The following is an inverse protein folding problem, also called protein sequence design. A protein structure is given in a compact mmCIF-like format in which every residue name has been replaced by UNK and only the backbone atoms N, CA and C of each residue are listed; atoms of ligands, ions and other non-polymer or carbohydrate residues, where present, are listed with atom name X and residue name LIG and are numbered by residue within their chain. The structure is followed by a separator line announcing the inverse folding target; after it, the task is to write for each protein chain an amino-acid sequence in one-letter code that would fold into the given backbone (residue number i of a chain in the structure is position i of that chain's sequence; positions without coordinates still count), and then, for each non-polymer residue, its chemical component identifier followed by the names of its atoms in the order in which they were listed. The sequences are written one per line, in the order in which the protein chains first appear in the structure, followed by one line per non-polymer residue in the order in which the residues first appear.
data_IF_005029620975
#
_entry.id   IF_005029620975
#
_cell.length_a   1.000
_cell.length_b   1.000
_cell.length_c   1.000
_cell.angle_alpha   90.00
_cell.angle_beta   90.00
_cell.angle_gamma   90.00
#
_symmetry.space_group_name_H-M   'P 1'
#
loop_
_entity.id
_entity.type
_entity.pdbx_description
1 polymer ?
#
# COMPACT_ATOMS: atom_id res chain seq x y z
N UNK A 1 -10.00 2.53 -6.59
CA UNK A 1 -9.51 3.87 -5.69
C UNK A 1 -8.32 4.69 -6.20
N UNK A 2 -7.34 4.15 -7.00
CA UNK A 2 -6.38 5.00 -7.78
C UNK A 2 -7.06 5.69 -8.91
N UNK A 3 -8.18 5.12 -9.27
CA UNK A 3 -8.79 5.59 -10.57
C UNK A 3 -9.51 6.82 -9.88
N UNK A 4 -10.49 6.66 -8.97
CA UNK A 4 -11.37 7.68 -8.57
C UNK A 4 -10.67 8.79 -7.98
N UNK A 5 -9.15 8.99 -7.46
CA UNK A 5 -8.00 9.98 -7.01
C UNK A 5 -7.25 10.87 -8.75
N UNK A 6 -7.39 10.37 -9.70
CA UNK A 6 -6.19 10.41 -10.48
C UNK A 6 -6.75 11.67 -11.04
N UNK A 7 -7.81 12.18 -10.81
CA UNK A 7 -8.49 13.78 -11.13
C UNK A 7 -8.56 14.80 -10.47
N UNK A 8 -8.12 14.23 -8.86
CA UNK A 8 -8.22 14.98 -7.96
C UNK A 8 -7.06 15.42 -7.16
N UNK A 9 -5.43 15.03 -7.88
CA UNK A 9 -5.02 15.09 -7.00
C UNK A 9 -3.45 15.70 -8.12
N UNK A 10 -2.58 16.89 -6.92
CA UNK A 10 -1.88 17.37 -8.15
C UNK A 10 -0.67 16.95 -7.27
N UNK A 11 0.60 16.51 -8.03
CA UNK A 11 1.99 15.81 -7.74
C UNK A 11 2.65 17.41 -7.38
N UNK A 12 3.86 17.80 -6.53
CA UNK A 12 4.47 18.45 -6.35
C UNK A 12 5.62 17.77 -5.92
N UNK A 13 6.84 18.20 -6.94
CA UNK A 13 8.30 17.86 -6.59
C UNK A 13 9.03 19.12 -6.26
N UNK A 14 10.13 18.94 -5.91
CA UNK A 14 11.27 20.06 -6.04
C UNK A 14 11.67 20.49 -7.22
N UNK A 15 11.61 19.94 -8.57
CA UNK A 15 12.04 20.50 -9.69
C UNK A 15 10.36 21.43 -10.57
N UNK A 16 9.04 21.33 -9.74
CA UNK A 16 7.87 22.01 -10.03
C UNK A 16 7.58 22.88 -8.74
N UNK A 17 8.30 23.13 -7.73
CA UNK A 17 7.34 24.13 -6.79
C UNK A 17 7.00 25.75 -7.31
N UNK A 18 7.92 26.14 -8.06
CA UNK A 18 7.95 26.97 -8.39
C UNK A 18 6.15 26.96 -9.96
N UNK A 19 5.40 25.90 -9.76
CA UNK A 19 4.32 25.93 -10.50
C UNK A 19 3.01 26.08 -9.45
N UNK A 20 3.84 25.82 -8.05
CA UNK A 20 2.77 25.91 -6.89
C UNK A 20 1.89 27.54 -6.60
N UNK A 21 2.19 28.04 -7.00
CA UNK A 21 1.18 29.21 -6.68
C UNK A 21 0.02 29.50 -7.54
N UNK A 22 -0.07 28.32 -8.76
CA UNK A 22 -1.45 28.18 -9.17
C UNK A 22 -2.41 28.05 -8.16
N UNK A 23 -3.43 28.49 -8.48
CA UNK A 23 -4.82 28.41 -7.69
C UNK A 23 -5.36 27.18 -7.83
N UNK A 24 -5.36 26.36 -6.89
CA UNK A 24 -5.32 24.70 -7.00
C UNK A 24 -7.19 24.84 -6.19
N UNK A 25 -7.87 24.15 -6.83
CA UNK A 25 -9.21 24.11 -6.48
C UNK A 25 -9.32 23.32 -4.88
N UNK A 26 -9.76 24.02 -4.18
CA UNK A 26 -10.39 23.37 -2.49
C UNK A 26 -10.49 22.03 -2.15
N UNK A 27 -11.03 21.13 -3.40
CA UNK A 27 -11.75 20.17 -3.41
C UNK A 27 -10.68 18.82 -4.32
N UNK A 28 -9.34 19.86 -4.57
CA UNK A 28 -7.93 19.05 -4.82
C UNK A 28 -7.04 18.38 -4.02
N UNK A 29 -6.64 17.01 -3.42
CA UNK A 29 -5.59 16.85 -2.83
C UNK A 29 -4.07 17.30 -3.34
N UNK A 30 -3.32 17.86 -2.24
CA UNK A 30 -2.25 18.17 -3.02
C UNK A 30 -1.23 17.20 -2.23
N UNK A 31 -0.37 16.69 -3.53
CA UNK A 31 0.52 15.66 -2.81
C UNK A 31 1.98 16.17 -2.97
N UNK A 32 2.55 16.04 -1.83
CA UNK A 32 3.64 16.42 -1.99
C UNK A 32 4.73 15.12 -2.13
N UNK A 33 5.33 15.14 -3.02
CA UNK A 33 6.78 14.04 -3.24
C UNK A 33 8.19 14.78 -3.09
N UNK A 34 8.84 14.15 -1.88
CA UNK A 34 10.19 14.64 -1.23
C UNK A 34 11.24 14.05 -2.30
N UNK A 35 11.27 12.51 -2.75
CA UNK A 35 12.24 12.06 -3.09
C UNK A 35 11.71 12.11 -4.73
N UNK A 36 10.64 13.51 -5.43
CA UNK A 36 10.48 12.50 -6.68
C UNK A 36 9.53 11.77 -7.18
N UNK A 37 8.90 11.14 -8.08
CA UNK A 37 7.80 10.77 -8.41
C UNK A 37 8.18 9.06 -9.63
N UNK A 38 7.48 8.59 -9.07
CA UNK A 38 7.40 6.84 -10.78
C UNK A 38 7.16 7.69 -11.65
N UNK A 39 6.25 8.83 -11.59
CA UNK A 39 5.19 9.37 -13.01
C UNK A 39 5.82 10.63 -13.76
N UNK A 40 7.29 11.08 -12.54
CA UNK A 40 8.17 11.82 -12.95
C UNK A 40 9.81 11.50 -13.09
N UNK A 41 9.97 10.15 -13.95
CA UNK A 41 11.37 9.19 -13.73
C UNK A 41 12.57 10.28 -13.07
N UNK A 42 12.94 11.69 -13.98
CA UNK A 42 13.26 12.43 -14.18
C UNK A 42 13.47 13.06 -12.76
N UNK A 43 12.73 13.28 -11.96
CA UNK A 43 13.17 13.86 -10.31
C UNK A 43 13.00 13.04 -9.32
N UNK A 44 12.92 11.42 -9.69
CA UNK A 44 13.21 10.54 -9.15
C UNK A 44 14.94 10.28 -7.85
N UNK A 45 15.05 10.64 -6.61
CA UNK A 45 15.91 10.21 -5.69
C UNK A 45 16.03 9.13 -5.30
N UNK A 46 17.07 8.13 -6.13
CA UNK A 46 17.56 6.76 -5.62
C UNK A 46 18.91 6.38 -4.71
N UNK A 47 19.70 7.33 -5.03
CA UNK A 47 21.23 7.04 -3.75
C UNK A 47 21.35 7.91 -2.87
N UNK A 48 22.06 7.48 -1.92
CA UNK A 48 22.54 7.72 -0.96
C UNK A 48 23.43 8.98 -1.10
N UNK A 49 23.92 9.10 -2.27
CA UNK A 49 24.39 10.13 -2.19
C UNK A 49 23.78 11.61 -2.99
N UNK A 50 22.45 11.36 -3.48
CA UNK A 50 21.28 12.53 -3.70
C UNK A 50 20.62 12.37 -2.70
N UNK A 51 20.61 11.25 -1.25
CA UNK A 51 19.75 11.83 -0.11
C UNK A 51 21.07 12.24 0.43
N UNK A 52 20.79 12.80 1.51
CA UNK A 52 21.82 13.57 2.33
C UNK A 52 22.41 14.95 1.81
N UNK A 53 21.91 15.19 0.28
CA UNK A 53 22.55 16.88 0.33
C UNK A 53 21.70 17.89 0.52
N UNK A 54 20.67 17.62 1.65
CA UNK A 54 19.37 18.02 2.00
C UNK A 54 18.05 18.35 1.01
N UNK A 55 16.69 19.06 1.25
CA UNK A 55 15.76 19.38 0.05
C UNK A 55 16.48 20.78 0.02
N UNK A 56 16.41 21.08 -1.40
CA UNK A 56 16.34 23.00 -2.11
C UNK A 56 15.78 23.52 -1.12
N UNK A 57 16.35 24.88 -1.19
CA UNK A 57 15.82 25.55 -0.57
C UNK A 57 14.40 26.33 -0.32
N UNK A 58 14.32 26.82 -1.77
CA UNK A 58 12.95 27.14 -2.03
C UNK A 58 11.90 26.16 -1.45
N UNK A 59 12.05 24.49 -1.21
CA UNK A 59 11.52 23.82 -1.20
C UNK A 59 11.01 23.16 0.07
N UNK A 60 12.24 23.29 0.89
CA UNK A 60 12.09 23.76 2.65
C UNK A 60 11.74 24.65 3.35
N UNK A 61 11.91 26.05 2.42
CA UNK A 61 11.05 27.13 2.84
C UNK A 61 9.44 26.71 2.55
N UNK A 62 9.35 26.19 1.48
CA UNK A 62 7.52 25.69 1.34
C UNK A 62 7.29 25.29 2.10
N UNK A 63 8.03 24.41 2.53
CA UNK A 63 7.46 22.85 3.54
C UNK A 63 7.29 23.80 5.33
N UNK A 64 8.01 24.70 5.67
CA UNK A 64 8.39 25.21 6.56
C UNK A 64 7.00 25.98 6.74
N UNK A 65 6.44 27.04 5.59
CA UNK A 65 5.49 27.68 5.69
C UNK A 65 4.14 26.91 5.82
N UNK A 66 4.08 25.89 4.73
CA UNK A 66 2.89 25.04 4.99
C UNK A 66 2.45 24.60 5.73
N UNK A 67 3.48 23.84 6.60
CA UNK A 67 3.81 22.84 7.94
C UNK A 67 3.49 23.69 9.30
N UNK A 68 3.91 25.65 9.44
CA UNK A 68 3.75 26.31 10.57
C UNK A 68 2.15 26.48 10.87
N UNK A 69 2.26 26.72 12.14
CA UNK A 69 0.90 26.50 13.19
C UNK A 69 -0.06 25.47 12.55
N UNK A 70 0.55 24.11 12.00
CA UNK A 70 -0.26 23.16 11.12
C UNK A 70 -0.79 21.66 12.71
N UNK A 71 -1.79 21.15 12.62
CA UNK A 71 -2.07 20.27 13.63
C UNK A 71 -1.21 19.24 12.41
N UNK A 72 -0.40 18.32 12.23
CA UNK A 72 0.13 17.06 11.45
C UNK A 72 0.20 16.03 11.94
N UNK A 73 -0.04 14.93 11.13
CA UNK A 73 0.16 13.48 11.49
C UNK A 73 1.35 12.67 10.73
N UNK A 74 2.31 12.08 11.37
CA UNK A 74 3.16 11.31 11.05
C UNK A 74 2.18 9.76 10.99
N UNK A 75 2.86 9.33 10.30
CA UNK A 75 2.52 7.92 9.69
C UNK A 75 3.78 6.91 8.67
N UNK A 76 4.24 6.16 9.55
CA UNK A 76 5.52 5.09 8.56
C UNK A 76 6.53 5.95 8.78
N UNK A 77 6.71 7.27 9.61
CA UNK A 77 8.07 7.84 9.23
C UNK A 77 9.16 8.25 11.40
N UNK A 78 10.47 7.47 10.52
CA UNK A 78 10.82 7.05 11.87
C UNK A 78 11.62 8.87 12.41
N UNK A 79 11.76 9.88 11.54
CA UNK A 79 12.57 10.79 11.86
C UNK A 79 14.20 10.02 11.13
N UNK A 80 14.24 9.52 10.66
CA UNK A 80 15.76 8.97 10.04
C UNK A 80 16.11 9.82 8.70
N UNK A 81 15.38 9.84 8.09
CA UNK A 81 15.56 11.09 6.77
C UNK A 81 16.36 12.59 6.96
N UNK A 82 17.00 12.46 6.65
CA UNK A 82 17.87 13.43 6.90
C UNK A 82 17.87 14.63 5.95
N UNK A 83 17.30 14.85 5.19
CA UNK A 83 17.16 15.82 4.06
C UNK A 83 15.85 16.69 4.87
N UNK A 84 14.73 15.61 5.48
CA UNK A 84 13.38 16.13 5.83
C UNK A 84 13.22 16.34 7.77
N UNK A 85 14.09 16.22 8.14
CA UNK A 85 14.50 16.18 9.97
C UNK A 85 14.57 17.51 10.53
N UNK A 86 15.88 17.74 10.03
CA UNK A 86 15.43 19.39 10.36
C UNK A 86 15.10 20.65 9.51
N UNK A 87 14.17 20.28 8.54
CA UNK A 87 13.05 20.90 8.20
C UNK A 87 12.22 21.00 9.62
N UNK A 88 12.09 19.66 9.93
CA UNK A 88 10.64 19.19 10.68
C UNK A 88 11.17 19.85 12.40
N UNK A 89 12.17 19.99 12.13
CA UNK A 89 12.37 20.54 13.67
C UNK A 89 12.63 21.81 13.76
N UNK A 90 12.24 22.32 12.54
CA UNK A 90 12.72 23.68 12.94
C UNK A 90 11.41 24.75 13.09
N UNK A 91 10.27 23.51 12.25
CA UNK A 91 8.60 24.26 12.04
C UNK A 91 8.18 24.04 13.37
N UNK A 92 7.13 25.53 13.42
CA UNK A 92 6.44 25.71 14.42
C UNK A 92 4.86 24.97 14.32
N UNK A 93 4.99 23.54 14.60
CA UNK A 93 3.46 22.77 14.72
C UNK A 93 2.65 23.48 16.03
N UNK A 94 1.24 23.57 15.36
CA UNK A 94 0.17 23.52 16.70
C UNK A 94 0.36 22.08 17.26
N UNK A 95 0.15 21.17 16.62
CA UNK A 95 -0.31 19.85 17.56
C UNK A 95 0.54 18.56 16.61
N UNK A 96 1.27 17.68 17.13
CA UNK A 96 2.06 16.49 16.26
C UNK A 96 1.20 15.13 16.57
N UNK A 97 0.85 14.50 15.74
CA UNK A 97 0.42 13.66 16.36
C UNK A 97 1.18 12.27 15.40
N UNK A 98 2.49 11.43 16.45
CA UNK A 98 3.21 9.92 15.37
C UNK A 98 3.24 9.01 15.85
N UNK A 99 2.78 8.27 14.59
CA UNK A 99 2.19 6.47 14.82
C UNK A 99 3.94 6.11 14.98
N UNK A 100 3.90 5.29 15.91
CA UNK A 100 4.99 4.88 15.72
C UNK A 100 4.41 3.11 15.85
N UNK A 101 5.24 2.47 15.52
CA UNK A 101 4.79 0.76 15.32
C UNK A 101 4.99 0.27 17.03
N UNK A 102 3.92 -0.64 17.84
CA UNK A 102 4.05 -1.19 18.61
C UNK A 102 5.65 -1.85 19.06
N UNK A 103 5.99 -1.56 20.18
CA UNK A 103 7.73 -1.95 20.14
C UNK A 103 8.62 -1.60 19.61
N UNK A 104 8.50 -0.24 18.87
CA UNK A 104 9.59 0.40 18.66
C UNK A 104 9.78 1.52 19.82
N UNK A 105 10.86 1.39 19.89
CA UNK A 105 11.50 2.51 20.90
C UNK A 105 11.65 3.97 20.22
N UNK A 106 10.98 4.99 20.48
CA UNK A 106 10.95 6.13 20.05
C UNK A 106 12.34 6.69 20.05
N UNK A 107 12.61 7.02 18.54
CA UNK A 107 13.84 7.86 18.09
C UNK A 107 14.57 8.92 18.70
N UNK A 108 15.34 8.75 19.29
CA UNK A 108 16.29 10.30 19.61
C UNK A 108 15.55 11.48 18.99
N UNK A 109 15.34 11.16 17.77
CA UNK A 109 15.13 12.66 17.05
C UNK A 109 13.79 12.93 16.70
N UNK A 110 12.56 11.70 16.88
CA UNK A 110 11.24 12.29 17.75
C UNK A 110 11.60 12.56 18.89
N UNK A 111 12.15 12.68 19.89
CA UNK A 111 11.98 12.64 21.27
C UNK A 111 12.48 14.19 21.60
N UNK A 112 13.40 14.79 20.16
CA UNK A 112 14.10 16.22 20.17
C UNK A 112 13.33 16.99 19.48
N UNK A 113 12.31 16.59 18.68
CA UNK A 113 10.72 17.23 17.95
C UNK A 113 9.34 17.73 19.02
N UNK A 114 9.59 16.63 19.98
CA UNK A 114 8.75 16.32 20.93
C UNK A 114 8.66 17.20 22.03
N UNK A 115 10.29 17.32 22.88
CA UNK A 115 10.87 17.61 23.80
C UNK A 115 10.98 19.55 23.61
N UNK A 116 10.71 20.22 22.14
CA UNK A 116 11.05 21.32 21.84
C UNK A 116 9.62 22.23 22.44
N UNK A 117 8.79 21.56 22.25
CA UNK A 117 7.59 21.97 22.94
C UNK A 117 6.56 21.07 23.95
N UNK A 118 6.72 20.66 24.64
CA UNK A 118 5.63 20.38 26.13
C UNK A 118 4.20 20.89 25.85
N UNK A 119 3.37 19.34 25.60
CA UNK A 119 2.51 20.14 26.02
C UNK A 119 1.28 19.34 24.78
N UNK A 120 2.05 19.30 23.43
CA UNK A 120 0.54 18.82 22.03
C UNK A 120 0.71 17.62 21.35
N UNK A 121 1.83 16.67 22.47
CA UNK A 121 2.34 15.29 21.53
C UNK A 121 1.89 14.13 21.67
N UNK A 122 1.09 13.15 20.78
CA UNK A 122 0.98 11.91 21.04
C UNK A 122 1.54 10.93 20.12
N UNK A 123 2.68 10.25 21.15
CA UNK A 123 3.10 8.83 20.35
C UNK A 123 2.19 8.18 20.46
N UNK A 124 1.59 7.06 19.92
CA UNK A 124 0.77 6.35 19.44
C UNK A 124 1.34 4.70 19.12
N UNK A 125 1.69 4.02 19.51
CA UNK A 125 1.87 2.52 19.57
C UNK A 125 0.43 2.48 19.30
N UNK A 126 -0.38 1.34 18.12
CA UNK A 126 -1.12 1.27 17.33
C UNK A 126 -1.90 1.44 16.34
N UNK A 127 -3.19 1.00 16.00
CA UNK A 127 -4.06 1.19 15.04
C UNK A 127 -4.45 2.86 14.51
N UNK A 128 -4.28 3.19 13.58
CA UNK A 128 -4.47 4.54 12.85
C UNK A 128 -6.22 5.16 13.24
N UNK A 129 -6.66 3.61 13.27
CA UNK A 129 -8.18 3.94 13.97
C UNK A 129 -7.90 4.83 15.48
N UNK A 130 -7.34 4.51 15.79
CA UNK A 130 -6.79 5.57 17.80
C UNK A 130 -6.53 6.69 17.14
N UNK A 131 -5.60 7.16 15.95
CA UNK A 131 -5.27 8.63 16.08
C UNK A 131 -6.60 9.36 15.60
N UNK A 132 -7.48 8.38 14.08
CA UNK A 132 -9.02 9.03 14.04
C UNK A 132 -9.77 9.61 14.50
N UNK A 133 -10.09 8.45 15.44
CA UNK A 133 -11.10 8.62 17.07
C UNK A 133 -10.57 9.61 17.67
N UNK A 134 -9.43 10.03 17.76
CA UNK A 134 -8.81 11.14 18.87
C UNK A 134 -8.81 12.44 17.94
N UNK A 135 -8.75 13.11 16.71
CA UNK A 135 -8.62 14.00 16.05
C UNK A 135 -10.35 14.21 15.91
N UNK A 136 -10.76 13.18 15.85
CA UNK A 136 -12.58 13.79 15.36
C UNK A 136 -13.45 14.30 16.78
N UNK A 137 -12.72 13.58 17.91
CA UNK A 137 -13.61 13.43 19.12
C UNK A 137 -14.79 12.87 18.84
N UNK A 138 -14.87 12.43 17.58
CA UNK A 138 -15.85 10.61 17.68
C UNK A 138 -15.23 9.75 18.72
N UNK A 139 -15.72 8.85 19.53
CA UNK A 139 -15.99 7.62 19.76
C UNK A 139 -16.20 6.64 18.28
N UNK A 140 -15.46 6.28 17.63
CA UNK A 140 -15.71 5.41 16.89
C UNK A 140 -16.55 4.05 18.03
N UNK A 141 -17.46 4.77 18.75
CA UNK A 141 -18.25 3.50 19.14
C UNK A 141 -18.83 2.59 17.25
N UNK A 142 -18.25 1.74 17.47
CA UNK A 142 -19.03 0.91 16.31
C UNK A 142 -20.50 1.32 16.67
N UNK A 143 -21.20 2.34 16.00
CA UNK A 143 -22.79 1.84 15.62
C UNK A 143 -22.59 0.77 14.70
N UNK A 144 -23.33 -0.40 15.55
CA UNK A 144 -23.17 -1.86 14.63
C UNK A 144 -23.80 -1.23 13.53
N UNK A 145 -22.68 -1.84 12.59
CA UNK A 145 -22.87 -2.66 11.80
C UNK A 145 -24.34 -2.01 10.56
N UNK A 146 -24.63 -0.92 10.69
CA UNK A 146 -25.47 -0.90 9.65
C UNK A 146 -25.36 -0.64 7.97
N UNK A 147 -23.92 0.62 8.08
CA UNK A 147 -23.22 0.73 6.88
C UNK A 147 -22.51 -0.56 6.13
N UNK A 148 -21.95 -1.34 7.30
CA UNK A 148 -21.06 -2.44 6.72
C UNK A 148 -22.11 -3.54 6.25
N UNK A 149 -23.53 -3.57 6.80
CA UNK A 149 -24.50 -4.55 6.83
C UNK A 149 -25.27 -4.32 5.58
N UNK A 150 -25.72 -3.08 5.39
CA UNK A 150 -25.74 -2.75 4.02
C UNK A 150 -24.95 -2.79 3.13
N UNK A 151 -23.55 -2.59 3.29
CA UNK A 151 -22.31 -3.07 2.06
C UNK A 151 -22.22 -4.69 1.90
N UNK A 152 -22.16 -5.37 3.00
CA UNK A 152 -22.55 -6.86 2.70
C UNK A 152 -23.54 -7.25 1.98
N UNK A 153 -24.99 -6.69 2.38
CA UNK A 153 -25.80 -7.31 2.12
C UNK A 153 -25.67 -6.61 0.36
N UNK A 154 -25.75 -5.57 -0.20
CA UNK A 154 -25.51 -5.01 -1.49
C UNK A 154 -24.59 -5.71 -2.19
N UNK A 155 -23.15 -6.31 -1.64
CA UNK A 155 -22.41 -7.13 -2.09
C UNK A 155 -23.17 -8.49 -2.41
N UNK A 156 -23.62 -8.71 -1.13
CA UNK A 156 -23.91 -10.34 -1.00
C UNK A 156 -25.40 -10.50 -2.57
N UNK A 157 -26.25 -9.71 -2.99
CA UNK A 157 -27.18 -9.44 -3.73
C UNK A 157 -26.75 -9.23 -5.15
N UNK A 158 -25.27 -8.14 -4.65
CA UNK A 158 -24.99 -8.07 -6.55
C UNK A 158 -23.77 -8.99 -7.21
N UNK A 159 -23.06 -9.92 -6.18
CA UNK A 159 -21.98 -10.41 -6.52
C UNK A 159 -22.85 -12.01 -6.90
N UNK A 160 -22.10 -12.90 -8.28
CA UNK A 160 -22.35 -14.08 -8.33
C UNK A 160 -21.62 -15.19 -7.55
N UNK A 161 -22.18 -16.30 -6.84
CA UNK A 161 -21.45 -17.06 -5.91
C UNK A 161 -19.99 -17.10 -6.37
N UNK A 162 -19.11 -17.46 -7.26
CA UNK A 162 -18.04 -17.23 -7.33
C UNK A 162 -17.35 -16.00 -6.88
N UNK A 163 -18.06 -15.26 -7.46
CA UNK A 163 -17.45 -13.34 -6.70
C UNK A 163 -17.15 -13.76 -5.24
N UNK A 164 -18.34 -14.25 -4.65
CA UNK A 164 -18.14 -13.98 -2.94
C UNK A 164 -17.22 -14.78 -2.68
N UNK A 165 -17.06 -16.09 -3.24
CA UNK A 165 -15.83 -16.63 -3.02
C UNK A 165 -14.32 -16.07 -2.70
N UNK A 166 -14.17 -15.65 -3.96
CA UNK A 166 -13.25 -14.70 -4.09
C UNK A 166 -12.95 -13.15 -3.28
N UNK A 167 -13.71 -12.95 -3.21
CA UNK A 167 -14.41 -11.86 -2.39
C UNK A 167 -14.06 -12.17 -0.72
N UNK A 168 -14.57 -13.35 -0.36
CA UNK A 168 -14.29 -13.53 1.24
C UNK A 168 -12.85 -14.33 1.52
N UNK A 169 -12.08 -14.69 0.13
CA UNK A 169 -10.44 -15.20 0.30
C UNK A 169 -9.97 -14.42 0.24
N UNK A 170 -9.92 -12.95 -0.74
CA UNK A 170 -9.03 -12.38 -0.65
C UNK A 170 -8.98 -10.62 0.54
N UNK A 171 -10.14 -11.24 1.28
CA UNK A 171 -10.14 -10.33 2.50
C UNK A 171 -9.39 -11.24 4.25
N UNK A 172 -9.59 -12.49 3.62
CA UNK A 172 -8.88 -13.25 4.84
C UNK A 172 -7.24 -13.39 4.39
N UNK A 173 -6.89 -13.40 3.10
CA UNK A 173 -5.78 -13.42 2.65
C UNK A 173 -5.03 -12.03 3.13
N UNK A 174 -5.92 -11.09 2.97
CA UNK A 174 -5.08 -9.52 3.60
C UNK A 174 -5.21 -9.46 5.17
N UNK A 175 -6.36 -9.91 5.43
CA UNK A 175 -6.08 -10.48 7.39
C UNK A 175 -4.66 -11.59 7.58
N UNK A 176 -3.95 -11.85 6.51
CA UNK A 176 -3.00 -13.13 6.75
C UNK A 176 -3.58 -14.38 7.96
N UNK A 177 -4.31 -14.55 7.10
CA UNK A 177 -5.39 -16.15 7.27
C UNK A 177 -5.11 -16.82 6.33
N UNK A 178 -4.20 -17.38 6.16
CA UNK A 178 -3.79 -18.12 4.93
C UNK A 178 -4.03 -19.37 4.94
N UNK A 179 -4.13 -20.24 6.16
CA UNK A 179 -4.92 -21.07 5.68
C UNK A 179 -6.17 -21.37 4.57
N UNK A 180 -7.22 -20.17 6.07
CA UNK A 180 -8.58 -20.42 5.67
C UNK A 180 -8.72 -19.76 4.21
N UNK A 181 -8.08 -18.83 3.61
CA UNK A 181 -7.75 -18.86 2.31
C UNK A 181 -7.42 -19.62 1.08
N UNK A 182 -6.51 -20.29 1.84
CA UNK A 182 -6.56 -21.75 0.85
C UNK A 182 -7.44 -22.73 0.65
N UNK A 183 -8.31 -22.92 1.58
CA UNK A 183 -9.50 -23.66 2.59
C UNK A 183 -10.25 -23.35 1.24
N UNK A 184 -10.74 -22.17 1.51
CA UNK A 184 -12.07 -21.30 0.57
C UNK A 184 -11.91 -21.42 -0.99
N UNK A 185 -10.25 -21.11 -1.57
CA UNK A 185 -10.26 -21.40 -2.91
C UNK A 185 -10.00 -22.70 -2.78
N UNK A 186 -9.54 -23.78 -2.80
CA UNK A 186 -9.84 -25.24 -2.53
C UNK A 186 -11.63 -25.20 -2.46
N UNK A 187 -12.30 -24.68 -1.80
CA UNK A 187 -13.54 -25.93 -1.72
C UNK A 187 -14.17 -24.56 -3.42
N UNK A 188 -13.81 -23.49 -3.93
CA UNK A 188 -14.42 -22.89 -4.80
C UNK A 188 -13.63 -24.11 -6.12
N UNK A 189 -12.60 -23.86 -5.84
CA UNK A 189 -12.21 -24.59 -7.53
C UNK A 189 -12.74 -25.88 -7.59
N UNK A 190 -13.20 -27.31 -6.69
CA UNK A 190 -13.95 -28.51 -6.53
C UNK A 190 -15.19 -28.02 -6.98
N UNK A 191 -15.69 -26.85 -5.93
CA UNK A 191 -17.51 -27.09 -6.29
C UNK A 191 -17.89 -26.11 -7.41
N UNK A 192 -17.36 -25.41 -7.65
CA UNK A 192 -17.84 -24.33 -8.54
C UNK A 192 -17.49 -24.55 -9.98
N UNK A 193 -16.54 -25.40 -10.25
CA UNK A 193 -15.64 -25.43 -11.93
C UNK A 193 -16.88 -25.41 -12.91
N UNK A 194 -18.15 -26.25 -12.85
CA UNK A 194 -18.69 -26.31 -13.94
C UNK A 194 -19.79 -24.72 -14.52
N UNK A 195 -19.52 -23.81 -13.31
CA UNK A 195 -20.43 -22.34 -13.47
C UNK A 195 -19.96 -21.76 -14.36
N UNK A 196 -21.04 -21.49 -15.26
CA UNK A 196 -20.26 -20.18 -16.29
C UNK A 196 -19.29 -19.17 -16.05
N UNK A 197 -19.79 -18.59 -14.27
CA UNK A 197 -19.44 -17.45 -14.03
C UNK A 197 -17.88 -17.82 -13.53
N UNK A 198 -17.60 -18.49 -12.77
CA UNK A 198 -16.88 -19.33 -12.38
C UNK A 198 -15.79 -19.32 -13.56
N UNK A 199 -15.39 -20.39 -14.68
CA UNK A 199 -14.80 -20.18 -15.75
C UNK A 199 -14.49 -18.93 -16.17
N UNK A 200 -14.92 -17.48 -15.98
CA UNK A 200 -14.57 -15.81 -16.57
C UNK A 200 -13.54 -15.80 -14.88
N UNK A 201 -13.79 -16.15 -13.77
CA UNK A 201 -12.70 -15.87 -12.73
C UNK A 201 -11.58 -16.50 -12.25
N UNK A 202 -11.99 -18.35 -13.00
CA UNK A 202 -10.84 -19.00 -12.34
C UNK A 202 -9.43 -19.26 -12.25
N UNK A 203 -8.74 -18.54 -13.40
CA UNK A 203 -7.58 -17.66 -13.59
C UNK A 203 -7.38 -16.90 -12.22
N UNK A 204 -8.01 -16.00 -11.52
CA UNK A 204 -7.87 -15.20 -10.27
C UNK A 204 -7.94 -16.38 -9.03
N UNK A 205 -8.78 -17.56 -9.17
CA UNK A 205 -8.83 -18.28 -8.37
C UNK A 205 -7.15 -18.88 -8.03
N UNK A 206 -7.09 -19.36 -9.23
CA UNK A 206 -5.49 -20.23 -9.28
C UNK A 206 -4.45 -18.97 -8.88
N UNK A 207 -4.38 -17.85 -9.42
CA UNK A 207 -3.04 -17.17 -8.94
C UNK A 207 -3.47 -16.44 -7.17
N UNK A 208 -4.33 -16.25 -6.58
CA UNK A 208 -4.72 -16.48 -5.54
C UNK A 208 -4.54 -17.33 -4.51
N UNK A 209 -4.31 -18.43 -5.03
CA UNK A 209 -3.77 -19.71 -4.86
C UNK A 209 -2.88 -20.28 -4.53
N UNK A 210 -1.62 -19.69 -5.79
CA UNK A 210 -0.39 -19.73 -5.76
C UNK A 210 -0.06 -18.54 -4.98
N UNK A 211 -0.27 -17.41 -4.84
CA UNK A 211 0.15 -16.36 -3.49
C UNK A 211 -0.04 -16.91 -1.96
N UNK A 212 -1.56 -17.49 -2.23
CA UNK A 212 -1.39 -18.00 -0.60
C UNK A 212 -0.31 -18.70 -0.40
N UNK A 213 0.02 -19.76 -1.11
CA UNK A 213 1.28 -21.07 -0.52
C UNK A 213 2.35 -20.52 -0.69
N UNK A 214 2.56 -19.48 -1.89
CA UNK A 214 3.98 -18.87 -1.44
C UNK A 214 4.22 -18.39 0.10
N UNK A 215 2.77 -17.26 0.11
CA UNK A 215 2.92 -16.67 1.58
C UNK A 215 3.04 -17.37 3.01
N UNK A 216 2.40 -18.84 3.10
CA UNK A 216 2.77 -19.76 3.43
C UNK A 216 3.76 -20.81 3.48
N UNK A 217 4.69 -19.93 2.96
CA UNK A 217 6.35 -20.42 2.60
C UNK A 217 5.94 -22.39 1.64
N UNK A 218 5.23 -22.46 1.32
CA UNK A 218 5.07 -23.80 0.56
C UNK A 218 5.04 -23.80 -0.95
N UNK A 219 6.56 -23.35 -1.20
CA UNK A 219 6.90 -22.97 -2.20
C UNK A 219 6.63 -24.14 -3.71
N UNK A 220 6.67 -25.11 -3.61
CA UNK A 220 6.57 -26.47 -4.43
C UNK A 220 5.23 -26.22 -5.00
N UNK A 221 4.01 -26.13 -4.04
CA UNK A 221 2.69 -25.73 -4.03
C UNK A 221 2.50 -24.36 -4.74
N UNK A 222 2.89 -23.31 -4.79
CA UNK A 222 3.15 -21.92 -5.15
C UNK A 222 3.29 -22.33 -6.83
N UNK A 223 4.46 -22.81 -6.62
CA UNK A 223 4.86 -22.79 -7.62
C UNK A 223 3.70 -23.86 -9.24
N UNK A 224 3.45 -24.60 -8.66
CA UNK A 224 2.57 -25.65 -9.10
C UNK A 224 1.44 -24.67 -9.95
N UNK A 225 0.58 -23.95 -8.80
CA UNK A 225 0.11 -22.81 -9.28
C UNK A 225 0.23 -21.79 -9.79
N UNK A 226 1.20 -21.19 -10.02
CA UNK A 226 1.98 -20.30 -10.88
C UNK A 226 1.95 -20.38 -12.34
N UNK A 227 2.54 -22.00 -12.61
CA UNK A 227 2.99 -22.73 -13.22
C UNK A 227 1.50 -22.50 -14.25
N UNK A 228 0.81 -23.52 -13.73
CA UNK A 228 -0.76 -23.41 -14.43
C UNK A 228 -1.46 -22.67 -14.64
N UNK A 229 -1.34 -21.23 -13.91
CA UNK A 229 -2.04 -19.91 -14.07
C UNK A 229 -1.46 -19.29 -15.44
N UNK A 230 0.07 -19.11 -15.41
CA UNK A 230 0.67 -19.22 -16.92
C UNK A 230 0.09 -19.54 -18.27
N UNK A 231 0.21 -21.08 -17.85
CA UNK A 231 -0.29 -21.97 -19.23
C UNK A 231 -1.51 -21.34 -19.43
N UNK A 232 -2.74 -21.03 -18.89
CA UNK A 232 -4.12 -20.30 -18.88
C UNK A 232 -4.20 -18.95 -19.34
N UNK A 233 -3.40 -17.86 -19.06
CA UNK A 233 -3.44 -16.75 -19.53
C UNK A 233 -2.70 -16.55 -20.90
N UNK A 234 -1.68 -17.68 -21.12
CA UNK A 234 -1.39 -17.82 -22.18
C UNK A 234 -2.01 -18.49 -23.56
N UNK A 235 -2.51 -19.28 -23.31
CA UNK A 235 -3.87 -20.15 -23.77
C UNK A 235 -4.91 -19.00 -24.46
N UNK A 236 -5.48 -18.06 -23.51
CA UNK A 236 -6.14 -17.09 -23.30
C UNK A 236 -6.04 -15.62 -24.14
N UNK A 237 -4.68 -15.62 -24.50
CA UNK A 237 -4.20 -14.58 -25.30
C UNK A 237 -4.27 -13.08 -24.49
N UNK A 238 -4.33 -13.34 -22.73
CA UNK A 238 -4.69 -12.48 -22.04
C UNK A 238 -3.52 -11.21 -21.71
N UNK A 239 -3.99 -9.69 -21.78
CA UNK A 239 -2.73 -8.80 -21.83
C UNK A 239 -1.59 -9.08 -21.10
N UNK A 240 -0.35 -8.20 -21.87
CA UNK A 240 0.86 -8.82 -20.45
C UNK A 240 1.23 -8.22 -19.81
N UNK A 241 0.41 -7.48 -18.92
CA UNK A 241 0.86 -6.92 -17.89
C UNK A 241 0.53 -8.31 -16.69
N UNK A 242 -0.53 -8.85 -16.48
CA UNK A 242 -0.65 -9.82 -15.90
C UNK A 242 0.62 -11.33 -15.86
N UNK A 243 0.92 -11.04 -17.23
CA UNK A 243 1.66 -12.03 -17.77
C UNK A 243 3.23 -11.86 -16.90
N UNK A 244 3.84 -10.78 -16.86
CA UNK A 244 5.11 -10.17 -16.38
C UNK A 244 4.74 -10.54 -14.66
N UNK A 245 3.90 -9.90 -13.99
CA UNK A 245 3.45 -10.28 -12.65
C UNK A 245 3.96 -11.57 -12.15
N UNK A 246 3.00 -12.67 -13.08
CA UNK A 246 2.91 -14.46 -12.80
C UNK A 246 4.55 -14.64 -13.17
N UNK A 247 5.40 -14.32 -14.03
CA UNK A 247 6.39 -14.64 -14.62
C UNK A 247 7.58 -14.04 -13.98
N UNK A 248 7.38 -13.11 -13.03
CA UNK A 248 8.42 -12.53 -11.84
C UNK A 248 8.10 -13.19 -10.76
N UNK A 249 7.39 -13.57 -10.15
CA UNK A 249 6.64 -14.53 -8.82
C UNK A 249 7.18 -15.94 -9.35
N UNK A 250 6.87 -16.75 -10.52
CA UNK A 250 7.52 -17.75 -11.16
C UNK A 250 9.18 -17.82 -10.76
N UNK A 251 9.67 -16.74 -11.51
CA UNK A 251 10.93 -16.81 -10.97
C UNK A 251 11.96 -16.45 -9.50
N UNK A 252 10.94 -15.56 -8.75
CA UNK A 252 11.31 -15.85 -7.68
C UNK A 252 11.41 -17.11 -6.70
N UNK A 253 9.74 -17.80 -7.33
CA UNK A 253 9.76 -19.19 -6.77
C UNK A 253 10.91 -20.01 -7.29
N UNK A 254 11.53 -19.91 -8.21
CA UNK A 254 12.79 -20.92 -8.82
C UNK A 254 13.58 -20.48 -7.62
N UNK A 255 14.11 -19.18 -7.63
CA UNK A 255 15.09 -18.56 -6.70
C UNK A 255 14.99 -19.40 -5.50
N UNK A 256 14.00 -19.11 -4.34
CA UNK A 256 13.90 -19.26 -3.68
C UNK A 256 14.06 -21.21 -3.35
N UNK A 257 13.55 -21.63 -4.47
CA UNK A 257 13.69 -23.34 -4.66
C UNK A 257 15.12 -23.74 -4.65
N UNK A 258 16.14 -22.69 -5.06
CA UNK A 258 17.62 -23.37 -5.52
C UNK A 258 17.86 -23.58 -6.95
N UNK A 259 16.62 -23.58 -7.83
CA UNK A 259 16.62 -23.90 -9.25
C UNK A 259 16.82 -22.54 -10.24
N UNK A 260 18.36 -22.27 -9.89
CA UNK A 260 18.86 -20.67 -10.67
C UNK A 260 19.18 -21.07 -12.11
N UNK A 261 19.27 -22.11 -12.74
CA UNK A 261 19.12 -22.26 -14.10
C UNK A 261 17.55 -22.06 -14.46
N UNK A 262 16.47 -22.83 -13.82
CA UNK A 262 15.18 -22.74 -14.43
C UNK A 262 14.91 -21.08 -14.14
N UNK A 263 15.48 -20.24 -13.32
CA UNK A 263 14.62 -18.80 -13.08
C UNK A 263 15.45 -18.02 -14.06
N UNK A 264 17.25 -18.49 -14.33
CA UNK A 264 17.74 -17.52 -15.61
C UNK A 264 17.31 -18.10 -16.92
N UNK A 265 16.80 -18.99 -17.23
CA UNK A 265 15.77 -19.13 -18.72
C UNK A 265 14.93 -18.58 -18.63
N UNK A 266 14.20 -18.31 -17.35
CA UNK A 266 12.81 -17.25 -17.59
C UNK A 266 13.01 -15.71 -17.52
N UNK A 267 13.91 -15.50 -17.57
CA UNK A 267 14.46 -14.20 -17.29
C UNK A 267 14.89 -13.89 -18.59
N UNK A 268 15.01 -14.93 -19.15
CA UNK A 268 15.81 -14.60 -20.79
C UNK A 268 14.80 -15.03 -21.93
N UNK A 269 13.72 -15.56 -21.70
CA UNK A 269 12.39 -15.97 -22.37
C UNK A 269 11.49 -14.37 -22.55
#
# INVERSE_FOLDING_TARGET
IEKAFKDKKIIITEKNIKKINCKVPNNVIKIIKLHGSWELTDTLIFTLEQEGKGLYFEFRDYLKNKLDNKIVCFIGYSASDFDIYPVLYEVNFKKVYWLIKANNESNNRIEKILKKRPGYYFSCSGDIKVIYNKITNKKLTLKKSRECKELIDFLSRRLNISQKYLLVAKIFFILLKVDKTIDILHYALRNLYEEKSFKKNKNEFIHLLAGSYNQKGNLIKAHRYYKRYLEQVEAAHIESEKLFDANLTLVSSYIMMGNLNEAKNKIEE
#
